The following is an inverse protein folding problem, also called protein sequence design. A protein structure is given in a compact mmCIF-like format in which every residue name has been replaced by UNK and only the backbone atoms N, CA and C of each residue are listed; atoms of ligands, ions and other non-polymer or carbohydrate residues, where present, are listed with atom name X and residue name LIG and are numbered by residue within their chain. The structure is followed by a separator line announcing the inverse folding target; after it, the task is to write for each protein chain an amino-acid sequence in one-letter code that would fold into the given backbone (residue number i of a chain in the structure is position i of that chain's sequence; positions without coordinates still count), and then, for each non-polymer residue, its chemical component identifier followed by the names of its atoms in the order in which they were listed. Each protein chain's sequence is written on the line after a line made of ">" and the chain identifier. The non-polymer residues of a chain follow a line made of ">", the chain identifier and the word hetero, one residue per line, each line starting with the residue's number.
data_IF_090522403042
#
_entry.id   IF_090522403042
#
_cell.length_a   1.000
_cell.length_b   1.000
_cell.length_c   1.000
_cell.angle_alpha   90.00
_cell.angle_beta   90.00
_cell.angle_gamma   90.00
#
_symmetry.space_group_name_H-M   'P 1'
#
loop_
_entity.id
_entity.type
_entity.pdbx_description
1 polymer ?
#
# COMPACT_ATOMS: atom_id res chain seq x y z
N UNK A 1 8.08 5.73 18.55
CA UNK A 1 6.69 4.63 17.82
C UNK A 1 6.35 5.91 16.78
N UNK A 2 6.34 5.03 16.00
CA UNK A 2 4.85 5.61 14.55
C UNK A 2 3.86 4.54 14.33
N UNK A 3 2.88 4.49 14.48
CA UNK A 3 1.31 4.00 14.96
C UNK A 3 1.70 3.70 13.23
N UNK A 4 0.64 2.86 12.86
CA UNK A 4 0.47 2.25 11.37
C UNK A 4 -0.96 1.85 11.35
N UNK A 5 -1.64 2.18 10.66
CA UNK A 5 -2.81 1.08 10.13
C UNK A 5 -2.27 -0.31 9.49
N UNK A 6 -3.31 -1.43 10.16
CA UNK A 6 -3.37 -2.49 9.36
C UNK A 6 -4.47 -3.01 9.38
N UNK A 7 -5.01 -2.72 8.36
CA UNK A 7 -6.99 -3.11 7.99
C UNK A 7 -6.88 -2.49 6.79
N UNK A 8 -8.05 -3.31 6.31
CA UNK A 8 -8.82 -2.43 4.80
C UNK A 8 -10.13 -1.52 5.22
N UNK A 9 -9.89 -0.31 5.24
CA UNK A 9 -11.04 0.66 5.03
C UNK A 9 -11.61 0.47 3.34
N UNK A 10 -12.12 -0.79 2.88
CA UNK A 10 -12.30 -1.68 2.20
C UNK A 10 -13.07 -0.18 1.13
N UNK A 11 -14.63 -0.14 1.98
CA UNK A 11 -15.55 0.47 0.61
C UNK A 11 -15.45 1.64 0.93
N UNK A 12 -14.91 2.71 1.86
CA UNK A 12 -14.22 3.75 1.30
C UNK A 12 -12.98 4.16 0.12
N UNK A 13 -11.95 3.27 0.75
CA UNK A 13 -11.09 3.18 -0.48
C UNK A 13 -11.39 2.97 -2.24
N UNK A 14 -12.53 2.08 -2.47
CA UNK A 14 -13.08 1.73 -3.82
C UNK A 14 -13.92 3.27 -3.80
N UNK A 15 -14.29 3.48 -3.25
CA UNK A 15 -15.06 5.09 -3.31
C UNK A 15 -14.19 6.08 -3.94
N UNK A 16 -12.91 6.03 -2.65
CA UNK A 16 -12.12 7.30 -2.80
C UNK A 16 -10.95 6.92 -2.26
N UNK A 17 -10.25 6.07 -2.87
CA UNK A 17 -8.92 6.03 -2.55
C UNK A 17 -7.98 6.84 -1.89
N UNK A 18 -7.82 8.05 -2.77
CA UNK A 18 -6.91 9.53 -1.93
C UNK A 18 -7.41 9.96 -1.05
N UNK A 19 -9.13 10.22 -1.08
CA UNK A 19 -9.38 11.41 0.00
C UNK A 19 -9.49 10.45 1.52
N UNK A 20 -9.57 9.08 1.30
CA UNK A 20 -9.50 8.13 2.82
C UNK A 20 -8.26 7.97 2.95
N UNK A 21 -7.23 7.92 2.32
CA UNK A 21 -5.61 7.90 2.17
C UNK A 21 -5.76 9.57 3.73
N UNK A 22 -5.84 10.49 2.75
CA UNK A 22 -5.63 12.17 3.48
C UNK A 22 -6.76 11.74 5.12
N UNK A 23 -8.05 11.28 5.25
CA UNK A 23 -8.58 11.30 6.24
C UNK A 23 -8.00 10.52 6.98
N UNK A 24 -7.10 8.98 7.11
CA UNK A 24 -6.13 8.48 7.54
C UNK A 24 -5.27 9.16 8.44
N UNK A 25 -4.49 9.99 7.16
CA UNK A 25 -3.43 10.64 7.35
C UNK A 25 -3.66 11.85 8.60
N UNK A 26 -4.64 12.16 8.41
CA UNK A 26 -5.34 13.30 9.31
C UNK A 26 -6.00 12.71 10.76
N UNK A 27 -6.18 11.61 11.10
CA UNK A 27 -6.11 10.82 12.49
C UNK A 27 -4.82 10.57 13.31
N UNK A 28 -3.73 10.79 12.22
CA UNK A 28 -2.25 10.73 12.99
C UNK A 28 -1.54 9.05 12.45
N UNK A 29 -2.43 8.56 11.44
CA UNK A 29 -1.20 7.36 11.26
C UNK A 29 -0.57 7.95 10.65
N UNK A 30 0.88 7.49 10.59
CA UNK A 30 2.12 7.61 9.87
C UNK A 30 2.44 6.57 8.78
N UNK A 31 1.38 5.46 9.01
CA UNK A 31 1.56 4.70 7.85
C UNK A 31 0.37 3.67 7.52
N UNK A 32 0.30 3.26 6.29
CA UNK A 32 -0.52 1.67 5.89
C UNK A 32 -0.08 0.96 5.28
N UNK A 33 -0.59 -0.29 5.47
CA UNK A 33 -0.79 -1.56 4.97
C UNK A 33 -1.89 -1.53 4.11
N UNK A 34 -1.98 -1.33 2.77
CA UNK A 34 -2.92 -1.15 1.80
C UNK A 34 -3.20 -1.91 0.67
N UNK A 35 -4.14 -2.27 -0.08
CA UNK A 35 -3.96 -2.80 -1.31
C UNK A 35 -3.30 -1.94 -2.37
N UNK A 36 -1.89 -2.03 -2.98
CA UNK A 36 -1.00 -1.78 -4.13
C UNK A 36 -2.01 -1.56 -5.46
N UNK A 37 -3.00 -1.94 -5.40
CA UNK A 37 -3.91 -2.47 -6.84
C UNK A 37 -3.42 -0.89 -7.15
N UNK A 38 -4.52 0.28 -6.34
CA UNK A 38 -4.44 1.69 -7.04
C UNK A 38 -3.25 2.38 -7.30
N UNK A 39 -2.32 2.09 -6.52
CA UNK A 39 -0.92 2.91 -6.86
C UNK A 39 -0.06 2.61 -7.91
N UNK A 40 -0.60 0.80 -8.22
CA UNK A 40 0.39 0.38 -9.35
C UNK A 40 -0.83 0.72 -10.51
N UNK A 41 -1.42 1.05 -10.60
CA UNK A 41 -2.96 1.18 -12.18
C UNK A 41 -2.10 2.38 -12.71
N UNK A 42 -2.05 2.23 -13.72
CA UNK A 42 -2.00 3.39 -14.60
C UNK A 42 -0.60 4.08 -14.70
N UNK A 43 -0.64 5.47 -14.57
CA UNK A 43 0.62 6.37 -14.03
C UNK A 43 1.23 6.11 -12.68
N UNK A 44 2.01 4.78 -12.52
CA UNK A 44 2.39 4.17 -11.05
C UNK A 44 3.33 5.90 -10.42
N UNK A 45 4.07 6.96 -11.34
CA UNK A 45 5.29 7.76 -10.76
C UNK A 45 3.63 9.39 -10.36
N UNK A 46 2.94 9.56 -10.87
CA UNK A 46 1.85 10.25 -10.17
C UNK A 46 1.00 9.90 -9.13
N UNK A 47 0.44 8.40 -9.20
CA UNK A 47 -0.09 7.66 -8.06
C UNK A 47 1.08 8.15 -6.56
N UNK A 48 2.52 7.93 -7.00
CA UNK A 48 2.95 7.42 -5.74
C UNK A 48 3.35 9.10 -5.39
N UNK A 49 3.41 9.96 -5.92
CA UNK A 49 3.81 11.53 -5.73
C UNK A 49 2.56 11.98 -4.44
N UNK A 50 1.29 11.44 -5.26
CA UNK A 50 0.18 12.00 -4.97
C UNK A 50 -0.29 11.46 -3.51
N UNK A 51 0.21 10.16 -2.89
CA UNK A 51 0.34 9.19 -1.99
C UNK A 51 1.36 9.54 -0.75
N UNK A 52 2.25 10.43 -1.48
CA UNK A 52 3.90 11.08 -0.70
C UNK A 52 3.19 12.02 -0.35
N UNK A 53 2.46 13.20 -1.07
CA UNK A 53 1.69 14.25 -0.63
C UNK A 53 0.84 14.00 0.95
N UNK A 54 0.46 12.82 0.85
CA UNK A 54 -0.62 12.16 2.03
C UNK A 54 0.68 12.30 3.54
N UNK A 55 1.60 12.55 3.34
CA UNK A 55 2.36 12.16 4.42
C UNK A 55 2.21 10.85 4.78
N UNK A 56 1.76 9.97 4.54
CA UNK A 56 1.66 8.37 5.04
C UNK A 56 3.07 7.53 4.39
N UNK A 57 3.61 6.81 5.39
CA UNK A 57 4.86 5.16 4.77
C UNK A 57 3.64 4.68 4.18
N UNK A 58 4.52 3.91 3.20
CA UNK A 58 3.73 2.51 2.68
C UNK A 58 4.57 1.59 3.71
N UNK A 59 3.92 0.60 4.48
CA UNK A 59 4.57 -0.05 5.43
C UNK A 59 5.03 -1.32 5.30
N UNK A 60 4.00 -2.44 4.09
CA UNK A 60 4.27 -3.84 3.66
C UNK A 60 2.77 -3.74 2.52
N UNK A 61 3.66 -4.27 1.45
CA UNK A 61 2.81 -4.89 0.42
C UNK A 61 2.73 -5.99 1.06
N UNK A 62 1.45 -7.18 0.20
CA UNK A 62 0.86 -8.56 0.57
C UNK A 62 0.73 -9.02 -0.63
N UNK A 63 1.53 -10.94 0.35
CA UNK A 63 1.60 -11.27 -1.45
C UNK A 63 1.27 -12.82 -0.97
N UNK A 64 0.53 -14.30 -1.60
CA UNK A 64 0.30 -15.28 -1.48
C UNK A 64 1.90 -16.15 -1.43
N UNK A 65 1.85 -16.90 -0.50
CA UNK A 65 2.64 -17.95 -0.68
C UNK A 65 3.06 -18.66 -2.21
N UNK A 66 1.98 -19.02 -2.86
CA UNK A 66 2.57 -18.91 -4.75
C UNK A 66 2.76 -17.31 -5.55
N UNK A 67 2.40 -16.65 -5.29
CA UNK A 67 2.72 -15.31 -5.87
C UNK A 67 4.50 -15.45 -5.41
N UNK A 68 4.97 -15.69 -3.97
CA UNK A 68 6.35 -15.53 -3.83
C UNK A 68 7.08 -16.98 -4.64
N UNK A 69 6.36 -17.99 -4.70
CA UNK A 69 7.18 -19.08 -5.30
C UNK A 69 7.06 -19.20 -6.97
N UNK A 70 6.01 -18.67 -7.60
CA UNK A 70 6.08 -18.82 -8.91
C UNK A 70 5.96 -17.66 -9.59
N UNK A 71 5.85 -16.01 -8.84
CA UNK A 71 6.06 -14.86 -9.68
C UNK A 71 6.77 -13.77 -8.62
N UNK A 72 8.14 -14.04 -8.08
CA UNK A 72 8.13 -13.64 -7.02
C UNK A 72 8.99 -11.84 -7.34
N UNK A 73 9.00 -12.07 -9.28
CA UNK A 73 9.65 -11.18 -9.27
C UNK A 73 9.00 -9.37 -9.64
N UNK A 74 7.30 -10.17 -9.93
CA UNK A 74 6.62 -9.29 -9.79
C UNK A 74 6.27 -8.62 -8.61
N UNK A 75 6.19 -9.65 -7.49
CA UNK A 75 6.31 -9.24 -6.03
C UNK A 75 7.16 -7.82 -5.49
N UNK A 76 8.16 -8.31 -5.93
CA UNK A 76 9.81 -7.57 -5.64
C UNK A 76 9.55 -5.95 -6.40
N UNK A 77 8.66 -6.01 -7.63
CA UNK A 77 8.94 -4.67 -8.32
C UNK A 77 7.86 -4.27 -7.90
N UNK A 78 6.77 -4.69 -7.60
CA UNK A 78 5.46 -4.05 -7.12
C UNK A 78 5.77 -3.62 -5.46
N UNK A 79 6.49 -4.02 -4.87
CA UNK A 79 7.21 -3.44 -3.15
C UNK A 79 8.25 -2.43 -3.85
N UNK A 80 8.71 -2.60 -4.57
CA UNK A 80 10.10 -1.43 -4.86
C UNK A 80 9.37 -0.47 -5.45
N UNK A 81 8.03 -0.27 -6.53
CA UNK A 81 7.90 1.00 -7.49
C UNK A 81 6.83 1.36 -5.85
N UNK A 82 6.00 0.93 -4.72
CA UNK A 82 5.69 1.74 -3.74
C UNK A 82 6.35 1.78 -2.96
N UNK A 83 8.03 1.69 -2.79
CA UNK A 83 9.03 2.15 -1.46
C UNK A 83 8.60 1.07 -0.71
N UNK A 84 7.84 -0.11 -0.42
CA UNK A 84 7.96 -1.09 0.99
C UNK A 84 9.03 -1.17 1.45
N UNK A 85 9.57 -1.39 2.67
CA UNK A 85 10.46 -1.78 2.55
C UNK A 85 10.39 -3.66 3.49
N UNK A 86 8.96 -3.90 3.28
CA UNK A 86 8.82 -5.22 3.61
C UNK A 86 7.57 -5.61 2.51
N UNK A 87 7.55 -7.32 2.75
CA UNK A 87 6.58 -8.15 1.87
C UNK A 87 5.67 -8.70 3.03
N UNK A 88 4.69 -8.82 3.60
CA UNK A 88 3.66 -9.67 4.61
C UNK A 88 3.02 -10.78 3.95
N UNK A 89 3.36 -11.97 4.00
CA UNK A 89 2.69 -12.82 3.45
C UNK A 89 1.56 -13.47 4.24
N UNK A 90 0.68 -13.67 3.58
CA UNK A 90 -0.37 -14.15 3.98
C UNK A 90 -0.93 -15.86 4.01
N UNK A 91 -0.98 -16.31 4.96
CA UNK A 91 -1.34 -17.78 4.85
C UNK A 91 -2.99 -18.44 4.80
N UNK A 92 -3.22 -18.55 3.50
CA UNK A 92 -4.29 -19.04 2.95
C UNK A 92 -3.91 -20.18 3.01
#
# INVERSE_FOLDING_TARGET
>A
MKIGLIGIVGEEMKADYFGTLEKIAAIGYAGVEASEGMLLAGDVSANMERFRGTGLSFLSTSASREQLRDDFDTVLSNALAVGAPRVSMWWS
#
